data_IF_419099405931
#
_entry.id   IF_419099405931
#
_cell.length_a   1.000
_cell.length_b   1.000
_cell.length_c   1.000
_cell.angle_alpha   90.00
_cell.angle_beta   90.00
_cell.angle_gamma   90.00
#
_symmetry.space_group_name_H-M   'P 1'
#
loop_
_entity.id
_entity.type
_entity.pdbx_description
1 polymer ?
#
# COMPACT_ATOMS: atom_id res chain seq x y z
N UNK A 1 3.01 36.81 6.43
CA UNK A 1 4.24 35.69 6.34
C UNK A 1 3.74 34.15 6.10
N UNK A 2 4.18 33.52 5.12
CA UNK A 2 4.35 31.87 4.80
C UNK A 2 4.63 31.65 5.60
N UNK A 3 4.06 30.82 6.76
CA UNK A 3 4.55 29.79 7.63
C UNK A 3 5.60 28.69 6.61
N UNK A 4 6.50 28.75 7.42
CA UNK A 4 7.15 27.59 6.83
C UNK A 4 7.17 26.29 7.39
N UNK A 5 6.32 26.21 6.53
CA UNK A 5 6.27 24.26 6.32
C UNK A 5 7.08 23.46 7.01
N UNK A 6 6.85 22.85 7.82
CA UNK A 6 7.65 21.67 7.82
C UNK A 6 7.10 20.63 7.87
N UNK A 7 7.83 19.86 6.35
CA UNK A 7 6.96 18.30 5.92
C UNK A 7 6.74 17.51 6.81
N UNK A 8 7.91 16.99 7.41
CA UNK A 8 8.43 16.21 8.82
C UNK A 8 6.96 16.26 9.87
N UNK A 9 6.81 17.26 10.29
CA UNK A 9 6.07 18.21 11.35
C UNK A 9 4.52 17.36 10.98
N UNK A 10 4.18 18.02 9.12
CA UNK A 10 3.26 17.69 8.79
C UNK A 10 2.74 16.26 8.36
N UNK A 11 3.87 15.59 8.07
CA UNK A 11 3.73 13.70 7.95
C UNK A 11 3.54 13.34 9.55
N UNK A 12 4.05 13.67 10.38
CA UNK A 12 3.61 13.35 11.92
C UNK A 12 2.02 13.50 11.93
N UNK A 13 1.74 14.65 11.84
CA UNK A 13 0.54 14.32 11.98
C UNK A 13 -0.46 14.14 11.08
N UNK A 14 -0.73 13.74 9.77
CA UNK A 14 -0.98 13.15 9.07
C UNK A 14 -1.21 11.61 9.45
N UNK A 15 0.07 10.97 9.87
CA UNK A 15 0.00 9.46 10.70
C UNK A 15 -0.94 9.38 12.04
N UNK A 16 -0.51 10.54 12.72
CA UNK A 16 -1.63 10.82 13.66
C UNK A 16 -2.93 10.21 13.67
N UNK A 17 -3.36 11.22 12.72
CA UNK A 17 -4.93 11.80 12.10
C UNK A 17 -4.87 10.19 11.47
N UNK A 18 -4.19 9.33 10.93
CA UNK A 18 -4.77 8.41 10.38
C UNK A 18 -4.55 7.28 11.56
N UNK A 19 -4.32 7.43 12.63
CA UNK A 19 -4.12 6.25 13.60
C UNK A 19 -5.57 6.25 14.21
N UNK A 20 -5.60 7.78 14.59
CA UNK A 20 -7.00 7.97 15.49
C UNK A 20 -8.51 7.62 14.37
N UNK A 21 -8.35 7.70 12.67
CA UNK A 21 -9.18 7.26 11.97
C UNK A 21 -9.31 5.92 12.05
N UNK A 22 -8.39 4.56 13.07
CA UNK A 22 -8.31 3.34 13.23
C UNK A 22 -7.60 2.30 11.55
N UNK A 23 -7.05 3.45 10.84
CA UNK A 23 -6.58 3.12 9.97
C UNK A 23 -4.93 3.21 9.89
N UNK A 24 -4.82 1.71 10.43
CA UNK A 24 -3.37 1.63 11.30
C UNK A 24 -2.27 1.17 9.78
N UNK A 25 -2.95 -0.21 9.28
CA UNK A 25 -1.92 -0.44 8.33
C UNK A 25 -1.37 0.89 7.06
N UNK A 26 -2.60 1.66 6.86
CA UNK A 26 -2.20 3.07 6.07
C UNK A 26 -0.91 3.78 7.33
N UNK A 27 -1.21 4.36 7.97
CA UNK A 27 -0.48 5.07 9.00
C UNK A 27 0.91 3.89 9.07
N UNK A 28 0.99 3.11 9.07
CA UNK A 28 2.54 2.13 9.46
C UNK A 28 2.98 1.97 8.32
N UNK A 29 2.32 2.46 6.53
CA UNK A 29 3.12 2.30 5.19
C UNK A 29 3.68 4.22 5.29
N UNK A 30 2.75 5.13 5.94
CA UNK A 30 3.39 6.62 6.05
C UNK A 30 4.40 6.79 6.92
N UNK A 31 4.36 5.68 7.76
CA UNK A 31 5.57 6.11 9.05
C UNK A 31 6.33 5.32 8.40
N UNK A 32 6.96 4.49 7.54
CA UNK A 32 7.59 3.94 6.58
C UNK A 32 8.15 4.55 5.74
N UNK A 33 7.58 4.93 5.08
CA UNK A 33 7.75 6.05 3.99
C UNK A 33 8.42 7.30 4.54
N UNK A 34 8.37 8.02 5.96
CA UNK A 34 8.71 8.86 6.36
C UNK A 34 10.05 8.92 7.01
N UNK A 35 10.26 7.50 7.52
CA UNK A 35 11.54 6.98 7.94
C UNK A 35 12.44 6.95 6.60
N UNK A 36 12.35 6.42 6.01
CA UNK A 36 13.22 6.38 4.69
C UNK A 36 13.84 7.33 4.01
N UNK A 37 12.47 8.24 3.91
CA UNK A 37 13.12 9.55 3.42
C UNK A 37 13.58 10.54 4.40
N UNK A 38 13.63 9.94 5.42
CA UNK A 38 14.78 11.19 6.96
C UNK A 38 15.70 10.76 6.53
N UNK A 39 16.16 9.52 6.45
CA UNK A 39 17.39 8.73 6.42
C UNK A 39 17.67 9.07 4.83
N UNK A 40 17.02 9.36 3.82
CA UNK A 40 17.89 9.81 2.63
C UNK A 40 18.26 11.07 2.69
N UNK A 41 17.90 11.80 3.38
CA UNK A 41 17.71 13.32 3.66
C UNK A 41 18.67 13.93 4.62
N UNK A 42 19.17 12.58 5.53
CA UNK A 42 19.69 13.35 6.64
C UNK A 42 19.99 14.21 7.72
N UNK A 43 18.33 14.95 7.27
CA UNK A 43 17.79 15.81 8.04
C UNK A 43 16.00 15.75 8.66
N UNK A 44 16.51 16.05 9.80
CA UNK A 44 15.36 15.80 10.90
C UNK A 44 13.63 16.90 9.89
N UNK A 45 14.29 18.01 9.30
CA UNK A 45 13.38 19.17 8.59
C UNK A 45 13.43 19.15 6.91
N UNK A 46 12.50 18.84 6.44
CA UNK A 46 12.55 18.42 5.05
C UNK A 46 11.28 19.90 4.81
N UNK A 47 11.41 20.73 3.89
CA UNK A 47 10.59 21.39 3.62
C UNK A 47 9.43 21.17 2.08
N UNK A 48 8.66 21.47 1.95
CA UNK A 48 8.16 21.47 0.65
C UNK A 48 8.57 21.95 -0.80
N UNK A 49 8.80 23.18 -0.56
CA UNK A 49 9.85 24.02 -1.90
C UNK A 49 10.73 23.12 -1.92
N UNK A 50 11.33 22.37 -1.51
CA UNK A 50 12.71 21.59 -1.91
C UNK A 50 12.49 20.62 -2.72
N UNK A 51 11.12 19.56 -2.93
CA UNK A 51 10.53 18.78 -3.58
C UNK A 51 10.62 18.72 -5.05
N UNK A 52 11.85 18.57 -5.41
CA UNK A 52 11.84 18.85 -6.96
C UNK A 52 11.74 17.38 -7.96
N UNK A 53 11.72 17.55 -8.98
CA UNK A 53 12.00 16.24 -9.73
C UNK A 53 13.12 15.30 -9.51
N UNK A 54 14.52 16.12 -9.80
CA UNK A 54 15.75 15.39 -9.37
C UNK A 54 16.03 14.77 -8.14
N UNK A 55 15.35 15.73 -7.16
CA UNK A 55 15.29 15.07 -5.59
C UNK A 55 14.46 13.89 -5.57
N UNK A 56 13.22 13.76 -6.06
CA UNK A 56 12.60 12.60 -6.15
C UNK A 56 13.31 11.19 -6.65
N UNK A 57 14.10 11.65 -8.02
CA UNK A 57 14.54 10.70 -8.69
C UNK A 57 16.02 10.16 -7.45
N UNK A 58 16.73 11.09 -6.86
CA UNK A 58 18.08 10.12 -6.16
C UNK A 58 17.42 9.81 -5.61
N UNK A 59 16.04 10.19 -4.62
CA UNK A 59 15.41 9.06 -3.91
C UNK A 59 14.94 7.85 -3.97
N UNK A 60 14.64 7.66 -5.45
CA UNK A 60 14.17 6.22 -6.32
C UNK A 60 15.82 5.43 -6.32
N UNK A 61 17.06 6.00 -6.79
CA UNK A 61 17.79 5.39 -7.01
C UNK A 61 18.63 4.93 -5.31
N UNK A 62 18.81 5.81 -4.42
CA UNK A 62 19.01 5.26 -3.18
C UNK A 62 18.06 4.45 -2.75
N UNK A 63 16.89 4.52 -2.83
CA UNK A 63 16.15 2.81 -2.24
C UNK A 63 16.49 1.80 -3.31
N UNK A 64 16.54 2.03 -4.54
CA UNK A 64 16.93 0.79 -5.39
C UNK A 64 18.36 0.22 -4.54
N UNK A 65 19.75 1.35 -4.59
CA UNK A 65 20.64 1.41 -4.01
C UNK A 65 20.92 0.33 -2.84
N UNK A 66 19.58 0.59 -1.67
CA UNK A 66 19.59 -0.14 -0.58
C UNK A 66 19.17 -1.50 -0.72
N UNK A 67 18.59 -1.81 -1.71
CA UNK A 67 17.96 -3.45 -2.54
C UNK A 67 16.46 -3.06 -2.54
N UNK A 68 15.71 -2.02 -2.32
CA UNK A 68 14.45 -1.78 -2.48
C UNK A 68 13.68 -2.97 -3.37
N UNK A 69 12.65 -3.33 -3.59
CA UNK A 69 12.03 -3.80 -4.60
C UNK A 69 11.07 -3.02 -5.39
N UNK A 70 10.75 -3.41 -6.41
CA UNK A 70 10.03 -1.67 -7.26
C UNK A 70 8.72 -1.72 -6.86
N UNK A 71 8.23 -2.89 -6.08
CA UNK A 71 7.01 -2.49 -5.31
C UNK A 71 6.91 -1.56 -3.81
N UNK A 72 7.75 -1.70 -3.34
CA UNK A 72 8.64 -0.89 -2.15
C UNK A 72 8.73 0.33 -2.55
N UNK A 73 9.30 0.75 -3.93
CA UNK A 73 9.69 2.47 -3.99
C UNK A 73 8.54 2.55 -4.57
N UNK A 74 7.88 1.94 -5.42
CA UNK A 74 6.48 2.76 -6.36
C UNK A 74 5.85 2.88 -4.67
N UNK A 75 5.28 2.01 -3.80
CA UNK A 75 5.17 2.71 -2.46
C UNK A 75 5.27 3.57 -1.75
N UNK A 76 6.67 3.51 -2.03
CA UNK A 76 7.17 5.26 -0.88
C UNK A 76 6.68 6.41 -1.86
N UNK A 77 6.97 6.35 -3.72
CA UNK A 77 6.53 7.35 -3.92
C UNK A 77 5.28 7.61 -4.38
N UNK A 78 4.60 6.60 -4.29
CA UNK A 78 2.80 7.06 -3.76
C UNK A 78 2.39 7.94 -2.71
N UNK A 79 2.97 7.13 -1.92
CA UNK A 79 2.43 7.74 -0.14
C UNK A 79 3.30 9.28 -0.39
N UNK A 80 4.10 9.83 -0.73
CA UNK A 80 5.17 11.02 -0.96
C UNK A 80 3.57 11.64 -1.78
N UNK A 81 3.46 11.48 -3.04
CA UNK A 81 3.04 12.08 -3.96
C UNK A 81 1.48 11.95 -2.98
N UNK A 82 1.13 11.31 -2.03
CA UNK A 82 -0.57 11.61 -1.89
C UNK A 82 0.13 12.53 -0.63
N UNK A 83 0.82 12.31 0.00
CA UNK A 83 1.23 13.69 1.29
C UNK A 83 1.21 14.95 0.41
N UNK A 84 1.90 15.15 -0.78
CA UNK A 84 2.23 16.33 -1.51
C UNK A 84 0.98 16.97 -2.24
N UNK A 85 0.11 15.93 -2.69
CA UNK A 85 -1.06 16.80 -2.65
C UNK A 85 -2.34 17.28 -1.72
N UNK A 86 -2.02 16.57 -0.34
CA UNK A 86 -2.57 16.96 0.42
C UNK A 86 -2.03 18.44 1.05
N UNK A 87 -0.56 18.45 1.21
CA UNK A 87 -0.22 19.45 1.51
C UNK A 87 -1.05 20.86 0.52
N UNK A 88 -0.34 20.64 -0.67
CA UNK A 88 -1.32 21.32 -1.61
C UNK A 88 -2.33 21.63 -1.39
N UNK A 89 -3.70 21.17 -1.18
CA UNK A 89 -5.08 21.00 -1.08
C UNK A 89 -5.06 22.42 0.34
N UNK A 90 -4.14 21.80 1.48
CA UNK A 90 -4.15 22.75 2.60
C UNK A 90 -3.35 24.04 2.12
N UNK A 91 -3.01 24.33 1.25
CA UNK A 91 -2.29 25.75 1.03
C UNK A 91 -0.78 25.76 1.58
N UNK A 92 -0.45 24.74 2.29
CA UNK A 92 0.80 24.55 2.61
C UNK A 92 2.09 24.86 1.60
N UNK A 93 2.28 24.58 0.14
CA UNK A 93 3.04 24.68 -0.67
C UNK A 93 1.92 24.97 -2.26
N UNK A 94 2.94 25.49 -2.85
CA UNK A 94 1.83 25.78 -4.14
C UNK A 94 1.96 24.28 -5.16
N UNK A 95 1.51 24.32 -6.12
CA UNK A 95 1.37 22.78 -7.22
C UNK A 95 2.41 22.70 -7.83
N UNK A 96 3.32 22.24 -7.94
CA UNK A 96 4.22 21.50 -9.25
C UNK A 96 3.35 20.87 -10.29
N UNK A 97 3.20 21.42 -11.27
CA UNK A 97 3.15 19.98 -12.66
C UNK A 97 3.86 19.05 -12.72
N UNK A 98 3.33 17.63 -12.69
CA UNK A 98 4.30 16.58 -13.48
C UNK A 98 4.79 16.43 -12.21
N UNK A 99 5.31 16.71 -10.98
CA UNK A 99 6.26 16.55 -10.26
C UNK A 99 7.01 15.33 -9.75
N UNK A 100 5.86 14.16 -9.98
CA UNK A 100 6.25 12.73 -9.87
C UNK A 100 6.22 11.69 -11.40
N UNK A 101 6.64 12.60 -12.70
CA UNK A 101 6.33 11.96 -13.34
C UNK A 101 7.37 10.81 -14.00
N UNK A 102 8.38 11.42 -13.51
CA UNK A 102 9.69 10.75 -14.01
C UNK A 102 10.47 9.38 -12.78
N UNK A 103 9.73 8.89 -11.61
CA UNK A 103 9.56 8.26 -10.66
C UNK A 103 8.88 6.88 -10.95
N UNK A 104 9.15 5.81 -9.85
CA UNK A 104 8.23 4.84 -10.37
C UNK A 104 7.12 4.56 -9.49
N UNK A 105 5.69 4.60 -10.20
CA UNK A 105 5.23 4.54 -9.26
C UNK A 105 4.08 3.57 -9.69
N UNK A 106 4.36 2.35 -10.54
CA UNK A 106 3.59 1.42 -10.91
C UNK A 106 3.79 0.33 -10.39
N UNK A 107 2.58 -1.01 -10.63
CA UNK A 107 2.78 -2.44 -9.84
C UNK A 107 3.30 -3.39 -10.98
N UNK A 108 4.65 -3.90 -10.55
CA UNK A 108 5.06 -4.99 -11.01
C UNK A 108 4.49 -6.50 -10.58
N UNK A 109 3.86 -6.84 -11.04
CA UNK A 109 3.29 -8.35 -10.47
C UNK A 109 4.67 -9.23 -11.45
N UNK A 110 4.77 -9.46 -10.48
CA UNK A 110 6.23 -10.75 -10.91
C UNK A 110 5.49 -12.10 -11.66
N UNK A 111 4.98 -12.26 -11.00
CA UNK A 111 3.91 -13.65 -11.10
C UNK A 111 2.82 -13.94 -11.06
N UNK A 112 1.79 -14.39 -12.01
CA UNK A 112 0.77 -14.51 -11.75
C UNK A 112 0.09 -15.41 -11.12
N UNK A 113 -0.33 -15.20 -9.86
CA UNK A 113 -1.06 -16.10 -8.89
C UNK A 113 -2.09 -17.06 -9.20
N UNK A 114 -2.90 -16.78 -10.51
CA UNK A 114 -4.21 -17.50 -10.63
C UNK A 114 -3.30 -18.61 -10.56
N UNK A 115 -4.38 -19.84 -10.18
CA UNK A 115 -4.58 -21.42 -10.66
C UNK A 115 -4.97 -21.55 -12.09
N UNK A 116 -4.18 -22.41 -13.04
CA UNK A 116 -5.30 -22.70 -13.93
C UNK A 116 -6.61 -23.87 -13.80
N UNK A 117 -6.91 -24.27 -14.51
CA UNK A 117 -8.40 -24.66 -14.23
C UNK A 117 -7.98 -26.07 -13.99
N UNK A 118 -6.59 -26.67 -14.17
CA UNK A 118 -6.46 -28.29 -13.91
C UNK A 118 -6.13 -27.96 -12.70
N UNK A 119 -5.24 -27.48 -12.25
CA UNK A 119 -5.16 -27.38 -10.66
C UNK A 119 -6.35 -26.82 -9.45
N UNK A 120 -7.23 -26.18 -10.62
CA UNK A 120 -8.40 -25.65 -9.60
C UNK A 120 -9.31 -26.55 -9.23
N UNK A 121 -9.26 -27.63 -10.46
CA UNK A 121 -10.36 -29.07 -10.20
C UNK A 121 -9.99 -29.85 -9.46
N UNK A 122 -8.33 -30.15 -9.32
CA UNK A 122 -7.70 -30.97 -8.19
C UNK A 122 -8.01 -30.56 -6.97
N UNK A 123 -7.75 -28.87 -6.94
CA UNK A 123 -8.51 -28.39 -5.25
C UNK A 123 -9.51 -28.42 -5.08
N UNK A 124 -10.61 -28.76 -5.85
CA UNK A 124 -12.13 -28.82 -5.71
C UNK A 124 -12.79 -29.96 -5.34
N UNK A 125 -11.80 -31.34 -6.28
CA UNK A 125 -11.92 -32.72 -6.13
C UNK A 125 -12.06 -33.53 -4.82
N UNK A 126 -13.04 -34.31 -4.35
CA UNK A 126 -13.41 -34.56 -3.12
C UNK A 126 -12.68 -35.65 -2.78
N UNK A 127 -11.80 -36.16 -3.57
CA UNK A 127 -10.97 -37.40 -3.60
C UNK A 127 -9.18 -36.54 -3.70
N UNK A 128 -8.21 -36.64 -2.59
CA UNK A 128 -7.01 -36.59 -3.11
C UNK A 128 -6.25 -37.58 -3.11
N UNK A 129 -5.26 -37.93 -3.71
CA UNK A 129 -4.50 -39.29 -3.74
C UNK A 129 -3.54 -39.23 -2.25
N UNK A 130 -2.96 -38.46 -1.32
CA UNK A 130 -2.95 -38.34 -0.30
C UNK A 130 -3.78 -37.89 0.69
N UNK A 131 -4.11 -38.12 2.00
CA UNK A 131 -4.82 -37.64 2.87
C UNK A 131 -3.98 -35.82 3.23
N UNK A 132 -4.73 -34.94 3.54
CA UNK A 132 -4.01 -33.86 3.99
C UNK A 132 -3.90 -34.03 5.78
N UNK A 133 -2.73 -32.93 5.75
CA UNK A 133 -3.17 -32.17 7.52
C UNK A 133 -4.07 -31.49 7.85
N UNK A 134 -4.60 -31.87 8.78
CA UNK A 134 -5.80 -30.92 8.91
C UNK A 134 -5.90 -29.73 8.77
N UNK A 135 -4.49 -28.77 8.99
CA UNK A 135 -4.54 -27.32 8.79
C UNK A 135 -4.54 -27.03 7.41
N UNK A 136 -4.51 -27.76 6.71
CA UNK A 136 -4.42 -27.48 4.85
C UNK A 136 -6.19 -28.46 4.75
N UNK A 137 -6.49 -29.17 4.95
CA UNK A 137 -8.09 -29.51 4.34
C UNK A 137 -8.92 -28.35 5.09
N UNK A 138 -8.26 -27.46 6.09
CA UNK A 138 -9.50 -26.84 6.40
C UNK A 138 -9.24 -25.63 5.68
N UNK A 139 -7.73 -25.16 5.04
CA UNK A 139 -7.37 -24.14 4.46
C UNK A 139 -8.46 -24.38 2.84
N UNK A 140 -7.93 -25.29 2.30
CA UNK A 140 -9.06 -26.05 1.17
C UNK A 140 -10.49 -26.03 1.13
N UNK A 141 -11.16 -25.83 2.59
CA UNK A 141 -12.81 -25.68 2.48
C UNK A 141 -12.57 -24.74 2.33
N UNK A 142 -11.56 -23.58 2.85
CA UNK A 142 -12.22 -22.23 2.81
C UNK A 142 -12.03 -21.42 1.48
N UNK A 143 -10.88 -21.88 0.84
CA UNK A 143 -10.42 -21.58 -0.73
C UNK A 143 -11.47 -22.36 -2.09
N UNK A 144 -12.42 -23.23 -1.37
CA UNK A 144 -13.21 -23.88 -2.05
C UNK A 144 -14.84 -22.99 -1.75
N UNK A 145 -15.24 -23.08 -0.42
CA UNK A 145 -15.96 -22.08 -0.07
C UNK A 145 -15.93 -20.63 -0.53
N UNK A 146 -14.90 -19.88 -0.78
CA UNK A 146 -14.57 -18.84 -1.92
C UNK A 146 -14.93 -19.07 -3.05
N UNK A 147 -14.47 -19.60 -3.74
CA UNK A 147 -14.48 -19.90 -5.06
C UNK A 147 -15.89 -20.02 -5.72
N UNK A 148 -16.81 -21.44 -4.88
CA UNK A 148 -18.18 -21.49 -5.01
C UNK A 148 -18.88 -19.95 -4.39
N UNK A 149 -18.52 -18.80 -4.06
CA UNK A 149 -18.93 -17.66 -3.43
C UNK A 149 -18.65 -17.00 -4.72
N UNK A 150 -18.11 -16.85 -5.50
CA UNK A 150 -17.56 -16.13 -6.92
C UNK A 150 -16.35 -15.40 -6.65
N UNK A 151 -15.47 -15.58 -5.48
CA UNK A 151 -14.74 -14.99 -5.12
C UNK A 151 -14.55 -13.96 -4.28
N UNK A 152 -15.75 -14.12 -3.60
CA UNK A 152 -15.81 -13.64 -1.84
C UNK A 152 -14.39 -13.24 -1.21
N UNK A 153 -14.13 -11.99 -0.70
CA UNK A 153 -12.69 -12.32 0.00
C UNK A 153 -12.57 -12.53 1.47
N UNK A 154 -11.67 -13.67 2.04
CA UNK A 154 -12.14 -14.06 3.63
C UNK A 154 -12.30 -13.49 4.70
N UNK A 155 -12.09 -12.47 4.41
CA UNK A 155 -12.07 -11.49 5.50
C UNK A 155 -14.01 -11.20 5.49
N UNK A 156 -14.70 -11.22 4.09
CA UNK A 156 -15.77 -11.02 4.09
C UNK A 156 -16.79 -12.39 4.47
N UNK A 157 -16.12 -13.28 4.39
CA UNK A 157 -16.57 -14.84 4.88
C UNK A 157 -16.49 -14.73 6.69
N UNK A 158 -15.35 -14.03 7.14
CA UNK A 158 -15.02 -14.48 8.76
C UNK A 158 -16.29 -13.27 9.32
N UNK A 159 -16.31 -12.39 8.47
CA UNK A 159 -17.06 -11.32 9.12
C UNK A 159 -18.35 -11.12 8.33
N UNK A 160 -19.17 -11.54 7.93
CA UNK A 160 -20.56 -11.19 7.32
C UNK A 160 -21.17 -10.55 7.48
N UNK A 161 -21.29 -9.64 7.08
CA UNK A 161 -21.69 -7.93 7.35
C UNK A 161 -23.45 -8.13 6.54
N UNK A 162 -24.13 -8.12 7.55
CA UNK A 162 -25.67 -8.17 6.70
C UNK A 162 -26.26 -6.77 6.43
N UNK A 163 -25.29 -6.82 4.90
CA UNK A 163 -26.13 -5.95 3.84
C UNK A 163 -27.58 -6.65 3.21
N UNK A 164 -28.14 -7.43 3.72
CA UNK A 164 -29.36 -7.69 3.05
C UNK A 164 -30.27 -7.34 3.59
N UNK A 165 -29.85 -6.29 4.82
CA UNK A 165 -31.22 -5.40 4.98
C UNK A 165 -31.15 -3.64 4.78
N UNK A 166 -30.24 -3.18 3.47
CA UNK A 166 -29.83 -2.14 3.12
C UNK A 166 -30.16 -1.65 1.79
N UNK A 167 -30.87 -2.61 1.11
CA UNK A 167 -31.98 -2.61 -0.19
C UNK A 167 -33.32 -3.21 -0.38
N UNK A 168 -34.10 -2.74 0.50
CA UNK A 168 -35.24 -2.59 0.19
C UNK A 168 -36.26 -1.41 0.14
#
# INVERSE_FOLDING_TARGET
MKKKSNRTLFMKQLIRSLKEEERFSTAHIYQSTLNAFMLFCKTDTIRFNQMERSYLKQFENHLRNKGCTWNTVSTYMRTLRSIYNKAVDDGLTEEKPRLFRHVYTGVKANTKRALDAKDMSKLLSASLPRPLPQSMEESRAWITLMFLLRGMPFVDLAHPVSYTHLRA
#
